data_IF_294687518144
#
_entry.id   IF_294687518144
#
_cell.length_a   1.000
_cell.length_b   1.000
_cell.length_c   1.000
_cell.angle_alpha   90.00
_cell.angle_beta   90.00
_cell.angle_gamma   90.00
#
_symmetry.space_group_name_H-M   'P 1'
#
loop_
_entity.id
_entity.type
_entity.pdbx_description
1 polymer ?
#
# COMPACT_ATOMS: atom_id res chain seq x y z
N UNK A 1 0.89 -0.06 -2.02
CA UNK A 1 1.39 -0.38 -0.57
C UNK A 1 0.89 0.24 0.76
N UNK A 2 0.37 0.00 1.55
CA UNK A 2 -0.20 1.00 2.23
C UNK A 2 0.23 0.52 3.65
N UNK A 3 0.96 1.48 4.17
CA UNK A 3 2.01 1.39 5.24
C UNK A 3 3.80 1.04 4.85
N UNK A 4 4.46 2.07 4.99
CA UNK A 4 5.76 1.83 4.45
C UNK A 4 6.88 1.91 6.06
N UNK A 5 6.10 1.39 7.04
CA UNK A 5 7.15 0.91 8.48
C UNK A 5 8.32 -0.49 7.69
N UNK A 6 9.07 -0.82 8.91
CA UNK A 6 9.88 -1.93 8.25
C UNK A 6 9.53 -2.99 8.07
N UNK A 7 8.11 -3.94 7.77
CA UNK A 7 7.97 -5.21 7.24
C UNK A 7 7.36 -4.26 5.73
N UNK A 8 6.49 -3.29 5.53
CA UNK A 8 6.15 -2.73 4.01
C UNK A 8 7.60 -2.36 3.21
N UNK A 9 8.75 -1.75 4.18
CA UNK A 9 9.73 -1.41 3.38
C UNK A 9 10.16 -2.93 2.94
N UNK A 10 10.72 -3.46 3.47
CA UNK A 10 10.65 -5.72 3.17
C UNK A 10 10.33 -6.05 2.01
N UNK A 11 8.67 -5.51 1.89
CA UNK A 11 8.01 -5.97 1.03
C UNK A 11 8.09 -4.98 -0.22
N UNK A 12 8.28 -4.15 -0.04
CA UNK A 12 8.57 -3.23 -1.50
C UNK A 12 10.51 -3.48 -2.07
N UNK A 13 11.23 -4.17 -1.04
CA UNK A 13 12.32 -4.76 -1.91
C UNK A 13 12.17 -5.98 -2.66
N UNK A 14 11.31 -6.79 -2.29
CA UNK A 14 10.52 -7.76 -2.62
C UNK A 14 10.35 -7.83 -4.08
N UNK A 15 9.24 -6.94 -4.14
CA UNK A 15 8.54 -6.14 -5.39
C UNK A 15 9.66 -5.47 -6.29
N UNK A 16 10.19 -4.37 -5.75
CA UNK A 16 11.30 -4.38 -7.10
C UNK A 16 11.99 -5.23 -7.69
N UNK A 17 12.56 -6.37 -6.75
CA UNK A 17 13.09 -7.38 -7.71
C UNK A 17 11.94 -7.83 -8.77
N UNK A 18 10.69 -7.67 -8.75
CA UNK A 18 10.03 -8.75 -9.79
C UNK A 18 9.30 -7.54 -10.83
N UNK A 19 10.14 -6.70 -10.70
CA UNK A 19 10.12 -4.80 -11.64
C UNK A 19 8.70 -4.71 -11.37
N UNK A 20 8.29 -4.12 -10.91
CA UNK A 20 6.76 -3.90 -10.49
C UNK A 20 7.41 -2.52 -10.33
N UNK A 21 6.06 -1.77 -11.13
CA UNK A 21 6.03 -0.47 -10.45
C UNK A 21 5.41 -0.05 -8.67
N UNK A 22 6.33 0.71 -8.04
CA UNK A 22 5.89 0.76 -6.36
C UNK A 22 5.09 2.18 -6.35
N UNK A 23 4.36 2.23 -6.01
CA UNK A 23 3.08 2.45 -5.66
C UNK A 23 3.20 2.76 -3.84
N UNK A 24 3.28 3.68 -2.85
CA UNK A 24 3.05 3.97 -1.65
C UNK A 24 2.21 4.83 -1.04
N UNK A 25 1.47 4.72 -0.37
CA UNK A 25 1.03 5.52 0.87
C UNK A 25 0.83 5.50 2.10
N UNK A 26 1.88 6.32 2.88
CA UNK A 26 1.68 6.21 4.33
C UNK A 26 2.05 8.13 5.04
N UNK A 27 1.12 8.17 5.76
CA UNK A 27 1.13 9.37 6.28
C UNK A 27 2.87 10.36 6.79
N UNK A 28 3.69 9.22 7.07
CA UNK A 28 4.88 9.74 7.18
C UNK A 28 5.57 8.80 6.50
N UNK A 29 6.70 9.27 5.59
CA UNK A 29 6.70 8.49 4.38
C UNK A 29 8.67 8.36 4.93
N UNK A 30 9.17 6.84 4.64
CA UNK A 30 10.15 6.11 4.61
C UNK A 30 11.36 6.73 3.76
N UNK A 31 12.61 6.92 4.04
CA UNK A 31 13.39 7.53 3.02
C UNK A 31 13.82 6.48 2.48
N UNK A 32 14.14 4.98 3.49
CA UNK A 32 14.50 3.73 2.66
C UNK A 32 13.41 3.60 1.73
N UNK A 33 12.41 4.01 1.38
CA UNK A 33 11.54 2.87 0.62
C UNK A 33 11.47 4.48 -0.76
N UNK A 34 12.00 5.62 -0.21
CA UNK A 34 12.40 6.45 -1.46
C UNK A 34 13.64 6.29 -2.33
N UNK A 35 14.42 5.55 -1.22
CA UNK A 35 15.82 4.90 -1.85
C UNK A 35 15.52 3.48 -2.67
N UNK A 36 14.64 3.10 -2.44
CA UNK A 36 13.90 2.03 -3.56
C UNK A 36 13.30 2.42 -4.42
N UNK A 37 13.19 3.93 -4.96
CA UNK A 37 12.28 4.44 -6.25
C UNK A 37 11.10 4.33 -6.04
N UNK A 38 10.68 4.51 -5.02
CA UNK A 38 8.87 4.19 -4.17
C UNK A 38 8.48 5.74 -4.65
N UNK A 39 7.18 5.68 -5.50
CA UNK A 39 6.02 6.79 -5.41
C UNK A 39 5.35 7.07 -4.42
N UNK A 40 5.66 8.09 -3.61
CA UNK A 40 4.63 8.28 -2.15
C UNK A 40 3.08 9.40 -3.26
N UNK A 41 2.02 8.33 -3.35
CA UNK A 41 0.85 9.04 -3.70
C UNK A 41 -0.14 9.16 -2.60
N UNK A 42 -1.61 9.72 -2.84
CA UNK A 42 -2.69 9.46 -2.28
C UNK A 42 -3.37 8.43 -2.20
N UNK A 43 -4.12 7.71 -1.30
CA UNK A 43 -5.11 6.54 -1.01
C UNK A 43 -6.17 6.39 -2.42
N UNK A 44 -6.44 7.35 -3.69
CA UNK A 44 -7.18 7.39 -4.39
C UNK A 44 -6.68 7.03 -5.45
N UNK A 45 -5.48 7.73 -5.82
CA UNK A 45 -4.43 6.82 -6.69
C UNK A 45 -3.97 5.94 -6.96
N UNK A 46 -3.25 5.46 -5.07
CA UNK A 46 -3.14 4.13 -5.37
C UNK A 46 -4.04 3.00 -5.79
N UNK A 47 -5.12 3.32 -5.06
CA UNK A 47 -6.64 2.37 -5.50
C UNK A 47 -6.52 2.27 -6.84
N UNK A 48 -6.40 2.99 -7.58
CA UNK A 48 -6.80 3.06 -8.91
C UNK A 48 -5.54 2.93 -10.15
N UNK A 49 -4.38 3.13 -9.35
CA UNK A 49 -3.25 2.47 -10.22
C UNK A 49 -3.04 1.18 -10.13
N UNK A 50 -2.95 0.44 -8.55
CA UNK A 50 -2.22 -0.84 -8.07
C UNK A 50 -3.34 -1.81 -8.89
N UNK A 51 -1.91 -2.59 -9.71
CA UNK A 51 -2.35 -3.97 -9.80
C UNK A 51 -2.85 -5.07 -8.65
N UNK A 52 -1.85 -4.45 -7.36
CA UNK A 52 -1.88 -5.52 -6.18
C UNK A 52 -1.51 -4.73 -5.10
N UNK A 53 -2.42 -4.66 -4.32
CA UNK A 53 -2.68 -3.92 -2.86
C UNK A 53 -1.97 -4.60 -1.90
N UNK A 54 -1.21 -4.35 -0.78
CA UNK A 54 -0.75 -5.09 0.26
C UNK A 54 -0.58 -4.00 1.68
N UNK A 55 -1.33 -4.65 2.56
CA UNK A 55 -1.42 -3.47 3.80
C UNK A 55 -0.32 -3.85 4.93
N UNK A 56 0.07 -2.75 5.10
CA UNK A 56 1.43 -3.14 6.53
C UNK A 56 1.57 -2.09 7.12
N UNK A 57 0.29 -1.61 8.08
CA UNK A 57 0.54 -0.25 8.87
C UNK A 57 -0.46 -1.30 10.07
N UNK A 58 -0.03 -0.69 11.46
CA UNK A 58 -1.40 -0.81 12.81
C UNK A 58 -2.44 -0.25 12.17
N UNK A 59 -3.45 -0.97 13.27
CA UNK A 59 -4.85 -0.49 12.87
C UNK A 59 -4.90 0.73 14.21
N UNK A 60 -5.29 1.83 13.19
CA UNK A 60 -5.36 2.66 14.15
C UNK A 60 -7.27 3.23 13.99
N UNK A 61 -8.28 4.11 14.69
CA UNK A 61 -9.11 4.53 14.55
C UNK A 61 -9.80 5.14 13.16
N UNK A 62 -8.32 6.17 12.48
CA UNK A 62 -8.38 6.74 11.46
C UNK A 62 -7.98 5.87 9.90
N UNK A 63 -7.95 4.63 10.18
CA UNK A 63 -7.90 3.39 9.17
C UNK A 63 -8.79 2.18 9.68
N UNK A 64 -9.78 2.17 10.71
CA UNK A 64 -10.44 1.44 10.35
C UNK A 64 -11.96 1.43 9.42
N UNK A 65 -11.96 0.53 8.48
CA UNK A 65 -12.57 -0.01 7.78
C UNK A 65 -11.98 0.39 6.47
N UNK A 66 -10.66 0.73 6.42
CA UNK A 66 -9.63 1.34 5.26
C UNK A 66 -10.45 1.25 3.69
N UNK A 67 -10.34 -0.41 3.49
CA UNK A 67 -10.85 -0.89 2.68
C UNK A 67 -12.50 -1.53 2.78
N UNK A 68 -13.30 -0.21 2.62
CA UNK A 68 -14.74 0.09 2.66
C UNK A 68 -14.86 -0.46 1.10
N UNK A 69 -16.67 0.09 1.17
CA UNK A 69 -17.08 -0.63 -0.67
C UNK A 69 -16.36 0.67 -1.66
N UNK A 70 -16.13 1.82 -0.78
CA UNK A 70 -15.97 2.96 -1.65
C UNK A 70 -14.70 3.07 -2.12
N UNK A 71 -14.01 2.54 -1.32
CA UNK A 71 -12.28 1.74 -1.55
C UNK A 71 -12.48 0.76 -2.92
N UNK A 72 -13.27 -0.21 -2.77
CA UNK A 72 -13.10 -1.42 -3.66
C UNK A 72 -13.90 -0.60 -5.24
N UNK A 73 -14.49 0.15 -5.51
CA UNK A 73 -15.11 0.65 -6.42
C UNK A 73 -14.39 1.51 -6.84
N UNK A 74 -13.17 2.32 -6.09
CA UNK A 74 -12.12 2.99 -7.03
C UNK A 74 -10.93 1.77 -7.86
N UNK A 75 -10.98 0.65 -7.32
CA UNK A 75 -9.62 -0.18 -7.97
C UNK A 75 -9.68 -0.75 -9.24
N UNK A 76 -8.68 -1.08 -9.63
CA UNK A 76 -8.93 -2.19 -11.53
C UNK A 76 -9.73 -3.59 -10.86
N UNK A 77 -10.86 -3.93 -11.56
CA UNK A 77 -11.19 -5.11 -11.69
C UNK A 77 -9.94 -6.10 -12.02
N UNK A 78 -10.06 -7.01 -10.93
CA UNK A 78 -8.94 -8.07 -10.95
C UNK A 78 -7.67 -8.00 -10.37
N UNK A 79 -8.04 -6.42 -9.47
CA UNK A 79 -6.94 -6.22 -7.88
C UNK A 79 -7.16 -7.16 -7.26
N UNK A 80 -5.45 -8.25 -6.63
CA UNK A 80 -5.23 -8.64 -5.94
C UNK A 80 -5.10 -7.64 -4.76
N UNK A 81 -5.20 -7.98 -3.58
CA UNK A 81 -5.61 -6.86 -2.17
C UNK A 81 -4.90 -8.07 -0.73
N UNK A 82 -3.80 -8.18 -0.46
CA UNK A 82 -3.30 -8.70 0.39
C UNK A 82 -3.35 -8.10 2.01
N UNK A 83 -3.93 -8.58 2.83
CA UNK A 83 -4.10 -7.93 4.17
C UNK A 83 -3.26 -9.16 5.14
N UNK A 84 -1.74 -8.53 5.55
CA UNK A 84 -1.33 -9.33 6.69
C UNK A 84 -1.10 -8.41 8.13
N UNK A 85 -1.80 -7.14 7.82
CA UNK A 85 -2.40 -6.54 9.08
C UNK A 85 -3.04 -6.83 10.03
N UNK A 86 -3.16 -6.40 11.52
CA UNK A 86 -4.15 -6.43 12.89
C UNK A 86 -5.63 -6.31 11.38
N UNK A 87 -6.49 -7.09 11.69
CA UNK A 87 -8.09 -6.46 10.83
C UNK A 87 -9.11 -6.35 11.94
N UNK A 88 -9.25 -5.37 11.90
CA UNK A 88 -10.89 -5.01 12.01
C UNK A 88 -11.75 -4.86 10.91
#
# INVERSE_FOLDING_TARGET
>A
MIGTGKIGVAMLRILKGFGMRLLAFDPYPSAAALELGVEYVDLATLYKESDVISLHCPLTDENYHLLNREAFDQMKDGVMVINTAAAP
#
